data_IF_967923485102
#
_entry.id   IF_967923485102
#
_cell.length_a   1.000
_cell.length_b   1.000
_cell.length_c   1.000
_cell.angle_alpha   90.00
_cell.angle_beta   90.00
_cell.angle_gamma   90.00
#
_symmetry.space_group_name_H-M   'P 1'
#
loop_
_entity.id
_entity.type
_entity.pdbx_description
1 polymer ?
#
# COMPACT_ATOMS: atom_id res chain seq x y z
N UNK A 1 13.14 13.61 0.97
CA UNK A 1 12.61 13.14 -0.14
C UNK A 1 11.04 13.41 -0.33
N UNK A 2 9.78 13.84 -0.62
CA UNK A 2 8.71 14.11 -0.28
C UNK A 2 8.20 13.03 -0.58
N UNK A 3 6.82 12.51 0.16
CA UNK A 3 6.26 11.28 0.42
C UNK A 3 5.44 10.85 -0.72
N UNK A 4 4.77 11.82 -1.59
CA UNK A 4 4.52 11.18 -3.13
C UNK A 4 5.20 10.89 -3.92
N UNK A 5 6.59 11.50 -3.93
CA UNK A 5 8.00 11.11 -5.07
C UNK A 5 8.00 9.44 -4.57
N UNK A 6 8.37 8.77 -3.09
CA UNK A 6 8.66 8.15 -2.61
C UNK A 6 7.42 7.29 -3.20
N UNK A 7 6.19 7.09 -3.39
CA UNK A 7 5.35 6.62 -3.20
C UNK A 7 4.81 6.28 -5.15
N UNK A 8 5.83 7.30 -5.72
CA UNK A 8 5.48 7.37 -7.42
C UNK A 8 6.70 6.21 -7.83
N UNK A 9 7.84 6.02 -7.52
CA UNK A 9 8.96 5.92 -7.18
C UNK A 9 8.42 4.18 -7.21
N UNK A 10 7.87 3.71 -5.57
CA UNK A 10 7.69 2.36 -5.53
C UNK A 10 6.65 2.10 -6.84
N UNK A 11 5.69 2.70 -6.91
CA UNK A 11 4.13 2.10 -7.48
C UNK A 11 4.93 1.84 -9.19
N UNK A 12 6.19 2.74 -9.59
CA UNK A 12 6.72 2.64 -10.78
C UNK A 12 7.87 1.57 -10.62
N UNK A 13 8.52 0.60 -10.00
CA UNK A 13 9.15 -0.15 -9.50
C UNK A 13 8.14 -1.52 -9.20
N UNK A 14 6.93 -1.55 -8.68
CA UNK A 14 6.31 -2.67 -8.80
C UNK A 14 5.67 -3.25 -9.72
N UNK A 15 4.98 -2.23 -10.91
CA UNK A 15 4.58 -2.00 -12.47
C UNK A 15 5.86 -2.36 -13.20
N UNK A 16 7.68 -2.50 -13.16
CA UNK A 16 8.40 -2.64 -13.68
C UNK A 16 8.53 -3.87 -13.20
N UNK A 17 8.72 -4.65 -12.48
CA UNK A 17 8.54 -5.82 -11.40
C UNK A 17 7.73 -6.54 -12.17
N UNK A 18 6.52 -6.53 -12.47
CA UNK A 18 5.28 -6.82 -13.16
C UNK A 18 5.58 -6.80 -14.54
N UNK A 19 5.93 -6.44 -15.16
CA UNK A 19 5.75 -6.46 -16.62
C UNK A 19 7.48 -7.45 -16.88
N UNK A 20 8.58 -7.18 -15.83
CA UNK A 20 9.56 -8.37 -16.06
C UNK A 20 9.08 -9.63 -15.50
N UNK A 21 8.30 -10.15 -14.83
CA UNK A 21 7.55 -11.00 -14.17
C UNK A 21 7.10 -11.47 -15.61
N UNK A 22 5.91 -10.73 -16.22
CA UNK A 22 5.26 -11.47 -16.96
C UNK A 22 5.96 -11.61 -18.62
N UNK A 23 7.26 -11.06 -18.36
CA UNK A 23 7.83 -11.65 -19.57
C UNK A 23 8.79 -13.03 -19.34
N UNK A 24 8.79 -13.40 -18.45
CA UNK A 24 9.27 -14.47 -17.80
C UNK A 24 8.48 -15.48 -17.77
N UNK A 25 9.01 -16.73 -17.27
CA UNK A 25 8.28 -17.98 -17.29
C UNK A 25 7.33 -18.33 -16.11
N UNK A 26 7.39 -17.05 -15.06
CA UNK A 26 6.38 -16.97 -14.07
C UNK A 26 5.09 -16.15 -14.36
N UNK A 27 4.82 -15.76 -15.94
CA UNK A 27 3.84 -15.28 -16.09
C UNK A 27 2.35 -15.78 -16.28
N UNK A 28 2.69 -17.27 -16.35
CA UNK A 28 1.65 -17.87 -15.84
C UNK A 28 0.94 -17.87 -14.58
N UNK A 29 1.92 -17.57 -13.65
CA UNK A 29 1.25 -17.25 -11.53
C UNK A 29 0.76 -16.36 -11.89
N UNK A 30 1.16 -15.17 -12.75
CA UNK A 30 0.26 -13.68 -12.31
C UNK A 30 -1.02 -13.89 -12.90
N UNK A 31 -2.07 -13.41 -12.47
CA UNK A 31 -3.63 -12.64 -12.81
C UNK A 31 -3.21 -12.01 -13.87
N UNK A 32 -4.27 -11.78 -14.52
CA UNK A 32 -4.66 -10.58 -15.32
C UNK A 32 -5.06 -9.18 -14.79
N UNK A 33 -5.37 -9.58 -13.21
CA UNK A 33 -5.92 -8.31 -12.96
C UNK A 33 -5.41 -7.61 -12.01
N UNK A 34 -4.00 -8.14 -11.82
CA UNK A 34 -2.56 -7.30 -11.38
C UNK A 34 -2.42 -6.15 -11.45
N UNK A 35 -2.81 -5.49 -12.87
CA UNK A 35 -2.84 -4.15 -12.87
C UNK A 35 -3.62 -3.43 -12.28
N UNK A 36 -4.74 -3.83 -12.11
CA UNK A 36 -5.91 -3.58 -11.42
C UNK A 36 -5.68 -3.58 -10.36
N UNK A 37 -5.12 -4.13 -9.44
CA UNK A 37 -5.04 -4.33 -8.00
C UNK A 37 -3.61 -3.86 -7.79
N UNK A 38 -2.75 -3.11 -8.72
CA UNK A 38 -1.79 -1.84 -8.42
C UNK A 38 -2.17 -0.81 -8.72
N UNK A 39 -3.09 -0.67 -9.27
CA UNK A 39 -3.73 0.74 -9.75
C UNK A 39 -4.73 1.34 -8.25
N UNK A 40 -5.42 0.06 -7.47
CA UNK A 40 -6.17 0.17 -6.61
C UNK A 40 -5.17 0.57 -5.25
N UNK A 41 -4.19 -0.33 -4.96
CA UNK A 41 -3.35 0.13 -4.05
C UNK A 41 -2.60 1.04 -3.83
N UNK A 42 -2.26 1.55 -5.20
CA UNK A 42 -1.69 3.20 -5.50
C UNK A 42 -2.98 3.82 -4.85
N UNK A 43 -4.15 3.72 -5.34
CA UNK A 43 -4.67 4.86 -5.17
C UNK A 43 -5.09 4.99 -3.90
N UNK A 44 -5.17 3.75 -2.60
CA UNK A 44 -5.30 3.80 -1.41
C UNK A 44 -3.88 4.58 -0.59
N UNK A 45 -2.98 4.12 -1.43
CA UNK A 45 -1.91 4.89 -0.17
C UNK A 45 -2.21 6.43 -0.83
N UNK A 46 -2.56 6.96 -1.74
CA UNK A 46 -2.05 7.97 -2.57
C UNK A 46 -3.10 8.65 -1.26
N UNK A 47 -4.55 8.26 -1.35
CA UNK A 47 -5.44 8.50 -0.30
C UNK A 47 -5.38 8.80 1.46
N UNK A 48 -4.30 8.04 1.71
CA UNK A 48 -3.88 8.06 3.22
C UNK A 48 -2.52 8.89 3.23
N UNK A 49 -1.76 9.25 2.26
CA UNK A 49 -0.71 10.12 2.44
C UNK A 49 -1.40 11.44 2.35
N UNK A 50 -2.14 11.87 1.48
CA UNK A 50 -3.59 12.81 1.88
C UNK A 50 -4.02 12.65 2.80
N UNK A 51 -4.57 11.96 3.43
CA UNK A 51 -5.57 12.04 4.47
C UNK A 51 -4.24 12.72 5.64
N UNK A 52 -3.09 12.05 5.90
CA UNK A 52 -1.87 12.20 6.23
C UNK A 52 -1.85 13.68 7.17
N UNK A 53 -1.43 13.90 5.86
CA UNK A 53 -0.92 15.80 5.49
C UNK A 53 -2.52 16.52 5.79
N UNK A 54 -3.46 16.29 5.69
CA UNK A 54 -4.72 16.27 6.46
C UNK A 54 -5.10 16.97 8.05
N UNK A 55 -5.36 15.48 8.10
CA UNK A 55 -5.52 15.32 9.64
C UNK A 55 -4.87 14.92 10.84
N UNK A 56 -3.42 15.05 10.62
CA UNK A 56 -2.64 14.55 11.37
C UNK A 56 -1.47 15.66 11.38
N UNK A 57 -2.04 16.57 12.45
CA UNK A 57 -1.61 17.82 12.94
C UNK A 57 -0.54 17.56 14.10
N UNK A 58 0.84 17.87 14.05
CA UNK A 58 2.06 17.49 14.87
C UNK A 58 1.78 16.74 16.19
N UNK A 59 0.66 16.12 16.65
CA UNK A 59 0.36 15.03 17.97
C UNK A 59 0.10 13.93 17.83
N UNK A 60 1.64 13.18 18.36
CA UNK A 60 1.51 11.67 18.24
C UNK A 60 0.87 11.26 18.52
N UNK A 61 -0.60 11.52 19.84
CA UNK A 61 -1.43 10.72 19.63
C UNK A 61 -2.46 10.26 18.66
N UNK A 62 -2.52 11.75 17.51
CA UNK A 62 -3.17 11.46 16.18
C UNK A 62 -2.74 10.72 15.52
N UNK A 63 -1.24 10.45 15.52
CA UNK A 63 -0.31 9.77 14.17
C UNK A 63 -0.57 8.54 14.65
N UNK A 64 -0.58 8.11 15.45
CA UNK A 64 -0.24 6.66 16.03
C UNK A 64 -1.74 6.01 16.01
N UNK A 65 -3.08 6.64 16.01
CA UNK A 65 -4.51 6.90 15.87
C UNK A 65 -4.43 6.32 14.19
N UNK A 66 -3.81 7.50 13.57
CA UNK A 66 -3.45 7.53 11.82
C UNK A 66 -2.99 6.21 10.93
N UNK A 67 -2.01 5.59 11.74
CA UNK A 67 -1.59 4.30 11.26
C UNK A 67 -2.32 3.00 11.84
N UNK A 68 -2.63 3.59 12.98
CA UNK A 68 -3.94 1.84 13.45
C UNK A 68 -4.80 1.66 12.21
N UNK A 69 -5.27 3.30 12.28
CA UNK A 69 -6.51 3.18 11.21
C UNK A 69 -6.06 2.97 9.55
N UNK A 70 -5.22 3.39 8.83
CA UNK A 70 -5.13 2.94 7.85
C UNK A 70 -4.75 1.81 7.20
N UNK A 71 -4.01 1.09 8.64
CA UNK A 71 -3.73 -0.22 8.31
C UNK A 71 -5.19 -1.08 8.39
N UNK A 72 -5.92 -0.26 9.07
CA UNK A 72 -7.53 -0.89 9.03
C UNK A 72 -8.45 -0.84 7.79
N UNK A 73 -8.22 0.62 7.49
CA UNK A 73 -8.62 0.91 6.40
C UNK A 73 -8.93 -0.10 5.18
N UNK A 74 -6.94 -0.02 5.39
CA UNK A 74 -6.63 -0.83 4.25
C UNK A 74 -6.42 -2.74 4.01
N UNK A 75 -7.02 -2.91 4.70
CA UNK A 75 -7.20 -4.22 5.45
C UNK A 75 -8.85 -4.44 4.92
N UNK A 76 -9.61 -3.76 4.99
CA UNK A 76 -11.05 -3.82 5.16
C UNK A 76 -11.69 -3.82 3.30
N UNK A 77 -11.02 -2.61 3.01
CA UNK A 77 -11.18 -2.14 1.76
C UNK A 77 -10.99 -3.07 0.87
N UNK A 78 -9.34 -3.90 0.81
CA UNK A 78 -8.77 -4.93 0.01
C UNK A 78 -9.96 -6.41 0.09
N UNK A 79 -10.28 -6.42 1.99
CA UNK A 79 -11.24 -7.53 1.90
C UNK A 79 -12.36 -7.42 0.49
N UNK A 80 -13.18 -6.59 1.21
CA UNK A 80 -14.31 -6.43 0.43
C UNK A 80 -14.34 -5.79 -1.04
N UNK A 81 -13.23 -5.75 -1.73
CA UNK A 81 -12.29 -5.53 -3.39
C UNK A 81 -12.50 -6.95 -3.29
N UNK A 82 -11.71 -7.97 -2.86
CA UNK A 82 -11.33 -9.23 -3.20
C UNK A 82 -12.58 -10.13 -3.58
N UNK A 83 -13.40 -9.87 -2.15
CA UNK A 83 -14.67 -10.84 -2.12
C UNK A 83 -15.37 -10.35 -3.53
N UNK A 84 -15.58 -8.88 -3.57
CA UNK A 84 -16.65 -8.14 -4.73
C UNK A 84 -15.85 -8.82 -5.77
N UNK A 85 -14.68 -9.47 -6.52
CA UNK A 85 -14.20 -9.64 -7.54
C UNK A 85 -14.96 -11.21 -7.59
N UNK A 86 -14.57 -12.04 -6.51
CA UNK A 86 -14.49 -13.29 -6.53
C UNK A 86 -15.94 -13.62 -6.73
N UNK A 87 -16.57 -12.91 -6.12
CA UNK A 87 -18.84 -13.41 -6.01
C UNK A 87 -18.81 -12.31 -7.61
N UNK A 88 -18.05 -11.83 -7.96
CA UNK A 88 -18.86 -11.37 -9.54
C UNK A 88 -18.38 -11.80 -10.67
N UNK A 89 -16.78 -12.99 -10.62
CA UNK A 89 -16.58 -13.66 -11.24
C UNK A 89 -17.00 -15.14 -11.57
N UNK A 90 -16.90 -16.30 -10.27
CA UNK A 90 -18.00 -16.79 -10.02
C UNK A 90 -16.89 -18.35 -9.94
N UNK A 91 -15.76 -17.77 -10.10
CA UNK A 91 -14.07 -18.91 -10.29
C UNK A 91 -13.20 -18.39 -8.85
N UNK A 92 -13.05 -19.58 -8.20
CA UNK A 92 -12.05 -19.74 -7.03
C UNK A 92 -10.41 -20.07 -8.03
N UNK A 93 -9.99 -18.36 -8.11
CA UNK A 93 -8.88 -18.05 -9.11
C UNK A 93 -8.04 -18.32 -8.06
N UNK A 94 -6.79 -18.83 -7.27
CA UNK A 94 -5.79 -19.38 -6.66
C UNK A 94 -4.59 -18.12 -6.83
N UNK A 95 -4.70 -18.12 -8.19
CA UNK A 95 -3.58 -16.78 -8.93
C UNK A 95 -4.16 -15.62 -8.58
N UNK A 96 -5.20 -15.31 -8.94
CA UNK A 96 -6.08 -13.92 -8.33
C UNK A 96 -5.72 -14.04 -6.72
N UNK A 97 -6.33 -14.52 -6.02
CA UNK A 97 -5.79 -14.65 -4.31
C UNK A 97 -4.36 -14.33 -4.06
N UNK A 98 -3.35 -14.97 -4.67
CA UNK A 98 -2.07 -15.14 -4.60
C UNK A 98 -1.44 -14.01 -5.14
N UNK A 99 -1.91 -13.49 -6.30
CA UNK A 99 -1.55 -12.14 -6.73
C UNK A 99 -1.76 -11.04 -6.06
N UNK A 100 -2.94 -10.94 -5.96
CA UNK A 100 -3.44 -9.81 -5.15
C UNK A 100 -3.06 -9.63 -3.50
N UNK A 101 -2.73 -10.56 -3.03
CA UNK A 101 -2.37 -11.19 -1.43
C UNK A 101 -0.70 -10.60 -1.55
N UNK A 102 -0.01 -10.71 -2.21
CA UNK A 102 1.34 -10.30 -2.59
C UNK A 102 1.68 -9.31 -2.78
N UNK A 103 0.77 -7.95 -3.74
CA UNK A 103 0.93 -7.11 -3.50
C UNK A 103 0.31 -6.13 -2.65
N UNK A 104 -1.04 -6.75 -1.98
CA UNK A 104 -0.96 -6.08 -0.27
C UNK A 104 -0.11 -6.11 0.49
N UNK A 105 0.62 -7.08 0.75
CA UNK A 105 2.32 -6.88 1.88
C UNK A 105 3.38 -5.69 0.95
N UNK A 106 3.09 -5.95 -0.18
CA UNK A 106 4.21 -5.13 -1.24
C UNK A 106 3.57 -3.38 -0.51
N UNK A 107 2.82 -3.07 -0.55
CA UNK A 107 2.05 -1.66 -0.63
C UNK A 107 2.15 -1.41 0.71
N UNK A 108 1.59 -2.32 1.90
CA UNK A 108 1.26 -2.26 3.19
C UNK A 108 3.04 -1.76 4.02
N UNK A 109 4.18 -3.01 3.50
CA UNK A 109 5.26 -3.02 3.44
C UNK A 109 5.99 -1.62 3.90
N UNK A 110 5.97 -1.07 2.24
CA UNK A 110 6.14 -0.04 1.89
C UNK A 110 5.69 1.30 2.47
N UNK A 111 4.22 1.58 3.02
CA UNK A 111 3.62 2.32 3.82
C UNK A 111 4.28 2.13 5.29
N UNK A 112 4.20 0.61 6.16
CA UNK A 112 4.91 1.02 7.49
C UNK A 112 6.05 1.69 7.46
N UNK A 113 7.17 1.21 6.46
CA UNK A 113 8.62 1.75 5.84
C UNK A 113 8.50 3.17 5.84
N UNK A 114 7.12 4.15 5.23
CA UNK A 114 7.14 5.45 5.28
C UNK A 114 6.75 5.63 6.41
N UNK A 115 6.11 5.39 7.62
CA UNK A 115 5.56 6.08 8.66
C UNK A 115 6.41 5.49 9.18
N UNK A 116 7.19 4.77 10.21
CA UNK A 116 8.05 4.42 10.47
C UNK A 116 9.29 5.46 10.30
N UNK A 117 10.14 5.60 9.00
CA UNK A 117 11.27 6.74 8.73
C UNK A 117 10.51 7.87 8.63
N UNK A 118 9.61 8.43 9.27
CA UNK A 118 8.97 9.77 9.50
C UNK A 118 9.06 9.33 10.79
N UNK A 119 8.40 8.61 11.75
CA UNK A 119 8.09 8.48 13.49
C UNK A 119 10.11 8.76 14.11
N UNK A 120 10.92 8.44 13.43
CA UNK A 120 12.15 8.81 13.69
C UNK A 120 12.62 9.87 13.74
N UNK A 121 12.19 10.72 12.49
CA UNK A 121 12.51 12.46 12.28
C UNK A 121 12.24 13.13 13.29
N UNK A 122 10.87 12.89 13.65
CA UNK A 122 9.90 13.77 14.67
C UNK A 122 10.60 13.38 16.52
N UNK A 123 11.03 12.02 16.35
CA UNK A 123 11.67 11.90 17.87
C UNK A 123 12.78 12.56 18.29
N UNK A 124 13.61 13.00 17.38
CA UNK A 124 14.89 13.88 17.54
C UNK A 124 14.48 15.21 17.21
N UNK A 125 13.28 15.68 16.86
CA UNK A 125 13.51 17.03 17.22
C UNK A 125 12.74 17.41 18.59
N UNK A 126 12.05 16.74 19.46
CA UNK A 126 11.75 17.03 20.53
C UNK A 126 12.81 16.73 21.48
N UNK A 127 14.14 16.38 21.22
CA UNK A 127 15.28 16.17 21.66
C UNK A 127 15.93 17.31 21.97
N UNK A 128 15.76 18.18 21.04
CA UNK A 128 16.41 19.42 20.93
C UNK A 128 15.98 20.68 21.64
N UNK A 129 14.46 20.47 21.87
CA UNK A 129 14.28 21.47 22.58
C UNK A 129 13.76 21.25 24.22
N UNK A 130 14.92 20.80 24.86
CA UNK A 130 14.44 20.03 26.03
C UNK A 130 15.61 20.84 26.94
#
# INVERSE_FOLDING_TARGET
MNNYLKLFIFSAVVVGAYFALMASDFGQYIHSTAIAAIIFYSLQSLLLLWAEGNFVNNDGQNFVLFVIGSISFRLLTSLLAAITYLVAIGEENTSFIMTFFALYLLFLGFELFTHMTNLRSNSKSVQIDG
#
